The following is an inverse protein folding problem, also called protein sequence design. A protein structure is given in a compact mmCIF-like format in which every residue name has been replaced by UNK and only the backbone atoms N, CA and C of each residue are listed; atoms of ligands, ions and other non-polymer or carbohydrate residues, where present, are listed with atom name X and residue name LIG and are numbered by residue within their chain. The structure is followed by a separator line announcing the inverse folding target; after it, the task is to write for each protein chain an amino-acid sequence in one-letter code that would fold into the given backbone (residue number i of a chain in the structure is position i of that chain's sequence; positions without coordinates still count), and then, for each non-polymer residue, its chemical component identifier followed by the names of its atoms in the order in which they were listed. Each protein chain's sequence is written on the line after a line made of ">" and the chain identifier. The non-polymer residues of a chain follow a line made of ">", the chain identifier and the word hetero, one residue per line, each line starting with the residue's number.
data_IF_838572659885
#
_entry.id   IF_838572659885
#
_cell.length_a   1.000
_cell.length_b   1.000
_cell.length_c   1.000
_cell.angle_alpha   90.00
_cell.angle_beta   90.00
_cell.angle_gamma   90.00
#
_symmetry.space_group_name_H-M   'P 1'
#
loop_
_entity.id
_entity.type
_entity.pdbx_description
1 polymer ?
#
# COMPACT_ATOMS: atom_id res chain seq x y z
N UNK A 1 -19.97 8.83 -23.66
CA UNK A 1 -18.56 8.26 -24.05
C UNK A 1 -18.29 7.50 -23.35
N UNK A 2 -18.83 6.41 -22.60
CA UNK A 2 -19.80 5.60 -23.63
C UNK A 2 -19.12 4.21 -24.15
N UNK A 3 -18.75 3.54 -23.02
CA UNK A 3 -18.40 2.04 -23.22
C UNK A 3 -17.94 1.65 -24.39
N UNK A 4 -16.40 1.39 -24.13
CA UNK A 4 -15.37 0.53 -24.67
C UNK A 4 -14.69 0.22 -23.46
N UNK A 5 -14.91 -0.58 -22.23
CA UNK A 5 -14.06 -1.47 -21.30
C UNK A 5 -14.86 -2.49 -20.80
N UNK A 6 -14.27 -3.73 -21.56
CA UNK A 6 -14.15 -4.86 -20.95
C UNK A 6 -15.72 -5.26 -20.34
N UNK A 7 -16.55 -5.84 -21.67
CA UNK A 7 -17.62 -6.74 -21.28
C UNK A 7 -17.27 -8.43 -20.86
N UNK A 8 -16.23 -8.30 -20.73
CA UNK A 8 -16.05 -9.76 -19.57
C UNK A 8 -15.84 -10.26 -18.04
N UNK A 9 -14.96 -8.76 -17.49
CA UNK A 9 -14.93 -8.61 -16.12
C UNK A 9 -16.28 -7.67 -15.54
N UNK A 10 -16.81 -8.85 -15.05
CA UNK A 10 -18.20 -8.67 -14.32
C UNK A 10 -17.83 -8.22 -12.46
N UNK A 11 -18.86 -7.14 -12.40
CA UNK A 11 -18.55 -6.70 -10.46
C UNK A 11 -19.33 -7.78 -9.69
N UNK A 12 -18.93 -8.49 -8.61
CA UNK A 12 -20.32 -8.89 -7.97
C UNK A 12 -19.44 -8.54 -6.53
N UNK A 13 -20.68 -8.68 -5.48
CA UNK A 13 -20.30 -8.57 -3.60
C UNK A 13 -21.18 -9.60 -3.82
N UNK A 14 -20.61 -10.34 -2.83
CA UNK A 14 -20.91 -11.71 -1.92
C UNK A 14 -20.27 -11.37 -0.17
N UNK A 15 -20.89 -12.15 0.69
CA UNK A 15 -20.10 -12.45 1.77
C UNK A 15 -20.10 -14.09 1.86
N UNK A 16 -18.76 -14.41 1.88
CA UNK A 16 -18.42 -15.40 2.47
C UNK A 16 -19.13 -16.41 3.83
N UNK A 17 -19.04 -17.74 3.59
CA UNK A 17 -19.64 -18.38 4.94
C UNK A 17 -18.60 -17.83 6.26
N UNK A 18 -16.94 -17.37 5.83
CA UNK A 18 -16.42 -17.32 7.20
C UNK A 18 -16.49 -16.08 7.45
N UNK A 19 -17.24 -15.10 6.94
CA UNK A 19 -17.23 -13.49 7.12
C UNK A 19 -16.85 -12.70 6.54
N UNK A 20 -16.02 -13.27 5.31
CA UNK A 20 -15.04 -12.54 4.73
C UNK A 20 -16.26 -11.81 3.55
N UNK A 21 -15.86 -10.26 3.55
CA UNK A 21 -17.09 -9.83 2.34
C UNK A 21 -16.20 -9.64 1.21
N UNK A 22 -16.43 -10.03 -0.01
CA UNK A 22 -15.38 -10.17 -1.45
C UNK A 22 -16.22 -9.11 -2.68
N UNK A 23 -15.36 -8.46 -3.31
CA UNK A 23 -15.63 -7.69 -4.27
C UNK A 23 -14.70 -8.19 -5.32
N UNK A 24 -15.60 -9.01 -6.21
CA UNK A 24 -14.50 -9.09 -7.52
C UNK A 24 -14.66 -8.00 -8.45
N UNK A 25 -13.54 -7.82 -8.99
CA UNK A 25 -13.05 -6.91 -9.63
C UNK A 25 -13.38 -5.06 -9.22
N UNK A 26 -12.98 -5.08 -8.09
CA UNK A 26 -13.14 -3.98 -7.17
C UNK A 26 -13.09 -2.93 -7.62
N UNK A 27 -11.69 -3.00 -8.79
CA UNK A 27 -11.26 -1.48 -9.60
C UNK A 27 -12.01 -1.26 -10.51
N UNK A 28 -13.00 -2.16 -10.81
CA UNK A 28 -14.16 -1.46 -11.96
C UNK A 28 -15.66 -1.11 -10.78
N UNK A 29 -15.72 -1.69 -9.92
CA UNK A 29 -16.71 -1.17 -8.63
C UNK A 29 -16.74 0.25 -8.46
N UNK A 30 -18.13 0.46 -8.17
CA UNK A 30 -18.35 2.24 -7.64
C UNK A 30 -17.18 2.79 -6.96
N UNK A 31 -16.78 3.61 -6.80
CA UNK A 31 -15.71 3.88 -5.77
C UNK A 31 -15.67 4.53 -4.21
N UNK A 32 -15.71 3.50 -3.26
CA UNK A 32 -15.96 3.51 -2.15
C UNK A 32 -14.37 3.35 -1.39
N UNK A 33 -14.68 3.91 0.05
CA UNK A 33 -13.61 3.90 1.18
C UNK A 33 -14.11 3.68 2.29
N UNK A 34 -12.98 3.33 2.82
CA UNK A 34 -12.83 2.78 4.73
C UNK A 34 -12.11 2.74 5.31
N UNK A 35 -12.44 2.39 6.49
CA UNK A 35 -10.79 2.53 7.46
C UNK A 35 -10.67 0.47 7.90
N UNK A 36 -9.73 0.30 8.08
CA UNK A 36 -9.38 -0.59 9.22
C UNK A 36 -9.46 -0.04 10.71
N UNK A 37 -10.18 -0.95 11.39
CA UNK A 37 -10.31 -0.84 12.45
C UNK A 37 -9.24 -0.25 13.31
N UNK A 38 -9.30 0.96 14.23
CA UNK A 38 -8.45 1.77 14.88
C UNK A 38 -8.01 0.67 16.09
N UNK A 39 -8.20 -0.37 16.63
CA UNK A 39 -8.02 -1.27 17.56
C UNK A 39 -6.79 -2.44 17.20
N UNK A 40 -6.26 -2.23 18.11
CA UNK A 40 -4.57 -2.99 17.97
C UNK A 40 -4.43 -4.03 19.21
N UNK A 41 -6.15 -5.17 19.64
CA UNK A 41 -5.64 -5.60 20.93
C UNK A 41 -5.61 -4.92 22.19
N UNK A 42 -5.34 -5.36 23.60
CA UNK A 42 -5.83 -4.42 24.60
C UNK A 42 -4.51 -3.90 24.74
N UNK A 43 -3.53 -4.07 24.25
CA UNK A 43 -1.87 -3.25 24.69
C UNK A 43 -1.27 -2.46 23.25
N UNK A 44 -2.14 -3.26 22.09
CA UNK A 44 -1.56 -2.55 21.62
C UNK A 44 -1.53 -1.17 21.00
N UNK A 45 -0.74 0.07 20.23
CA UNK A 45 -0.61 1.23 19.99
C UNK A 45 -1.79 1.47 18.68
N UNK A 46 -2.86 1.92 18.68
CA UNK A 46 -3.91 2.06 17.38
C UNK A 46 -3.11 2.79 16.35
N UNK A 47 -3.46 2.36 15.39
CA UNK A 47 -3.24 3.33 13.70
C UNK A 47 -4.79 3.37 13.29
N UNK A 48 -4.68 4.26 12.79
CA UNK A 48 -5.76 5.02 11.83
C UNK A 48 -5.41 4.43 10.47
N UNK A 49 -6.30 3.58 9.55
CA UNK A 49 -5.72 2.90 8.28
C UNK A 49 -6.92 3.20 7.44
N UNK A 50 -6.94 4.11 6.38
CA UNK A 50 -7.92 4.67 5.24
C UNK A 50 -7.09 3.91 4.16
N UNK A 51 -8.37 3.36 3.06
CA UNK A 51 -8.34 2.49 2.14
C UNK A 51 -9.38 2.74 1.02
N UNK A 52 -8.99 2.48 0.09
CA UNK A 52 -10.36 2.88 -1.15
C UNK A 52 -10.01 1.48 -2.07
N UNK A 53 -11.01 1.41 -3.17
CA UNK A 53 -10.90 0.15 -3.95
C UNK A 53 -10.50 0.44 -5.04
N UNK A 54 -8.95 1.39 -5.25
CA UNK A 54 -8.18 1.65 -6.59
C UNK A 54 -6.99 1.47 -5.95
N UNK A 55 -6.22 1.22 -6.97
CA UNK A 55 -4.51 0.74 -7.03
C UNK A 55 -4.85 0.01 -5.96
N UNK A 56 -3.83 -0.29 -5.47
CA UNK A 56 -3.29 -1.32 -4.24
C UNK A 56 -4.18 -0.88 -3.01
N UNK A 57 -4.97 0.07 -2.75
CA UNK A 57 -6.07 0.00 -1.87
C UNK A 57 -5.10 1.26 -0.53
N UNK A 58 -4.71 0.75 0.01
CA UNK A 58 -4.33 1.70 1.10
C UNK A 58 -3.61 3.39 0.34
N UNK A 59 -4.69 4.14 0.98
CA UNK A 59 -4.45 5.83 0.72
C UNK A 59 -4.06 6.15 1.52
N UNK A 60 -4.09 6.34 2.91
CA UNK A 60 -3.39 7.14 4.02
C UNK A 60 -3.30 6.50 5.23
N UNK A 61 -2.54 6.28 6.11
CA UNK A 61 -2.54 6.04 7.56
C UNK A 61 -1.75 7.00 8.59
N UNK A 62 -1.71 6.59 9.81
CA UNK A 62 -1.33 7.45 10.89
C UNK A 62 -1.26 6.81 12.45
N UNK A 63 -0.71 7.56 13.33
CA UNK A 63 -1.43 7.40 14.46
C UNK A 63 -1.96 8.45 14.95
N UNK A 64 -2.72 8.37 16.40
CA UNK A 64 -3.45 9.01 16.87
C UNK A 64 -4.12 10.31 16.04
N UNK A 65 -3.84 10.90 14.88
CA UNK A 65 -4.62 12.28 14.15
C UNK A 65 -3.81 12.32 12.87
N UNK A 66 -4.22 13.31 11.90
CA UNK A 66 -3.84 13.29 10.66
C UNK A 66 -2.46 14.30 10.72
N UNK A 67 -1.93 14.79 11.82
CA UNK A 67 -1.10 15.71 12.15
C UNK A 67 0.34 14.47 12.20
N UNK A 68 0.08 13.02 12.55
CA UNK A 68 0.43 12.02 13.09
C UNK A 68 0.76 11.13 11.73
N UNK A 69 0.47 11.63 10.51
CA UNK A 69 0.26 10.76 8.96
C UNK A 69 1.75 10.47 8.93
N UNK A 70 1.82 9.09 8.66
CA UNK A 70 2.93 8.22 7.95
C UNK A 70 2.46 8.40 6.09
N UNK A 71 1.54 8.67 5.68
CA UNK A 71 1.07 8.59 4.25
C UNK A 71 0.07 10.01 4.45
N UNK A 72 0.53 10.90 3.92
CA UNK A 72 -0.48 12.08 3.84
C UNK A 72 -2.04 12.25 3.23
N UNK A 73 -2.53 11.95 4.33
CA UNK A 73 -4.43 12.06 4.23
C UNK A 73 -5.21 13.01 3.66
N UNK A 74 -5.81 12.47 2.21
CA UNK A 74 -6.74 13.15 1.38
C UNK A 74 -7.92 12.84 1.88
N UNK A 75 -9.10 13.59 1.79
CA UNK A 75 -10.61 13.10 1.51
C UNK A 75 -10.87 12.18 0.44
N UNK A 76 -12.08 10.75 0.46
CA UNK A 76 -11.86 10.18 -0.33
C UNK A 76 -12.00 10.50 -2.13
N UNK A 77 -12.65 11.58 -2.00
CA UNK A 77 -12.67 11.87 -3.49
C UNK A 77 -11.41 12.36 -4.35
N UNK A 78 -10.49 12.78 -3.24
CA UNK A 78 -9.15 12.79 -4.29
C UNK A 78 -8.24 11.68 -3.92
N UNK A 79 -8.34 10.97 -2.67
CA UNK A 79 -7.87 9.30 -2.40
C UNK A 79 -7.75 8.56 -4.22
N UNK A 80 -9.35 8.36 -4.05
CA UNK A 80 -9.67 7.72 -5.44
C UNK A 80 -8.78 7.73 -6.70
N UNK A 81 -8.16 9.40 -7.46
CA UNK A 81 -7.60 9.62 -8.12
C UNK A 81 -6.30 9.28 -7.76
N UNK A 82 -5.34 9.57 -6.87
CA UNK A 82 -3.80 9.75 -6.26
C UNK A 82 -3.56 8.20 -5.86
N UNK A 83 -4.46 7.04 -5.27
CA UNK A 83 -3.88 6.08 -4.12
C UNK A 83 -2.95 5.24 -5.34
N UNK A 84 -3.73 5.23 -6.78
CA UNK A 84 -2.20 4.79 -7.92
C UNK A 84 -1.15 5.24 -8.08
N UNK A 85 -0.73 6.25 -7.34
CA UNK A 85 0.54 7.02 -7.83
C UNK A 85 0.96 7.50 -6.33
N UNK A 86 0.27 7.32 -5.15
CA UNK A 86 0.90 7.94 -3.76
C UNK A 86 0.81 6.95 -2.85
N UNK A 87 -0.33 5.51 -3.39
CA UNK A 87 0.04 4.84 -2.33
C UNK A 87 0.79 3.60 -2.63
N UNK A 88 0.59 2.26 -1.91
CA UNK A 88 1.48 1.24 -2.19
C UNK A 88 1.55 1.14 -3.98
N UNK A 89 3.04 0.56 -3.95
CA UNK A 89 3.53 0.39 -5.80
C UNK A 89 4.11 -0.68 -5.92
N UNK A 90 3.80 -1.82 -6.85
CA UNK A 90 4.56 -3.18 -7.20
C UNK A 90 5.01 -2.89 -8.19
N UNK A 91 6.02 -2.82 -8.82
CA UNK A 91 6.54 -3.53 -10.10
C UNK A 91 7.09 -4.82 -10.43
N UNK A 92 7.40 -5.68 -11.51
CA UNK A 92 8.01 -6.88 -11.80
C UNK A 92 8.40 -6.60 -13.20
N UNK A 93 9.98 -7.10 -13.05
CA UNK A 93 10.53 -6.85 -14.15
C UNK A 93 10.79 -8.51 -14.84
N UNK A 94 9.42 -9.19 -15.42
CA UNK A 94 10.00 -10.45 -15.31
C UNK A 94 10.49 -10.42 -16.87
N UNK A 95 11.60 -11.76 -16.58
CA UNK A 95 12.32 -12.24 -17.83
C UNK A 95 12.10 -13.24 -18.29
N UNK A 96 11.86 -13.80 -19.59
CA UNK A 96 12.00 -15.25 -19.90
C UNK A 96 13.53 -15.14 -21.11
N UNK A 97 13.61 -16.48 -21.67
CA UNK A 97 14.54 -16.36 -22.46
C UNK A 97 14.45 -15.27 -24.41
N UNK A 98 13.32 -14.87 -24.30
CA UNK A 98 13.01 -14.14 -25.30
C UNK A 98 12.51 -12.50 -25.47
N UNK A 99 12.25 -12.66 -24.36
CA UNK A 99 11.61 -10.98 -23.68
C UNK A 99 11.47 -10.46 -22.48
N UNK A 100 11.70 -9.66 -21.73
CA UNK A 100 11.32 -8.84 -20.97
C UNK A 100 10.26 -7.71 -21.08
N UNK A 101 9.27 -8.44 -19.79
CA UNK A 101 8.08 -7.55 -19.74
C UNK A 101 8.29 -6.85 -18.61
N UNK A 102 7.66 -5.43 -18.61
CA UNK A 102 7.66 -5.01 -17.46
C UNK A 102 5.93 -5.08 -16.85
N UNK A 103 5.75 -5.23 -15.35
CA UNK A 103 4.26 -5.08 -15.30
C UNK A 103 3.97 -4.57 -13.69
N UNK A 104 2.90 -3.66 -13.58
CA UNK A 104 2.54 -3.19 -12.43
C UNK A 104 1.21 -3.50 -11.78
N UNK A 105 0.71 -4.86 -11.23
CA UNK A 105 -0.15 -5.17 -10.27
C UNK A 105 -1.26 -3.91 -10.25
N UNK A 106 -2.10 -4.15 -10.17
CA UNK A 106 -3.53 -3.39 -9.54
C UNK A 106 -3.48 -1.96 -10.35
N UNK A 107 -2.93 -1.78 -11.32
CA UNK A 107 -2.74 -0.44 -11.80
C UNK A 107 -4.06 -0.62 -12.80
N UNK A 108 -4.80 0.63 -13.16
CA UNK A 108 -5.88 1.03 -14.21
C UNK A 108 -5.29 1.67 -15.44
N UNK A 109 -3.87 1.75 -15.85
CA UNK A 109 -3.58 2.71 -16.72
C UNK A 109 -3.25 1.92 -17.94
N UNK A 110 -3.37 2.53 -19.33
CA UNK A 110 -3.27 1.92 -20.94
C UNK A 110 -2.64 0.95 -20.70
N UNK A 111 -1.51 0.15 -20.05
CA UNK A 111 -0.63 -0.73 -19.97
C UNK A 111 -1.59 -2.01 -19.75
N UNK A 112 -2.51 -1.41 -18.73
CA UNK A 112 -3.35 -3.05 -18.45
C UNK A 112 -4.06 -3.58 -19.21
N UNK A 113 -4.83 -2.65 -20.88
CA UNK A 113 -5.53 -3.11 -21.48
C UNK A 113 -4.62 -4.33 -22.25
N UNK A 114 -3.18 -4.07 -22.20
CA UNK A 114 -3.16 -5.70 -22.67
C UNK A 114 -2.26 -6.80 -22.04
N UNK A 115 -3.21 -6.99 -20.91
CA UNK A 115 -2.92 -8.25 -20.43
C UNK A 115 -4.59 -9.13 -19.65
N UNK A 116 -4.65 -9.95 -20.13
CA UNK A 116 -6.17 -10.93 -19.13
C UNK A 116 -5.63 -10.95 -17.64
N UNK A 117 -6.52 -10.07 -16.97
CA UNK A 117 -6.43 -10.78 -15.61
C UNK A 117 -7.30 -10.62 -14.81
N UNK A 118 -7.67 -10.97 -13.63
CA UNK A 118 -9.49 -10.40 -12.52
C UNK A 118 -8.78 -10.25 -11.60
N UNK A 119 -9.28 -9.11 -10.92
CA UNK A 119 -9.14 -8.88 -9.47
C UNK A 119 -10.14 -9.32 -8.15
N UNK A 120 -9.10 -9.07 -7.18
CA UNK A 120 -10.70 -9.65 -5.81
C UNK A 120 -10.20 -7.96 -4.99
N UNK A 121 -11.14 -7.78 -3.89
CA UNK A 121 -10.77 -7.33 -2.67
C UNK A 121 -11.65 -8.29 -1.39
N UNK A 122 -11.24 -8.70 -0.72
CA UNK A 122 -11.54 -9.63 0.09
C UNK A 122 -11.62 -8.57 1.72
N UNK A 123 -12.17 -8.28 2.52
CA UNK A 123 -12.79 -7.32 2.90
C UNK A 123 -12.79 -8.71 4.52
N UNK A 124 -12.09 -8.69 5.71
CA UNK A 124 -12.46 -9.47 6.98
C UNK A 124 -12.06 -8.69 8.23
N UNK A 125 -12.81 -8.49 9.20
CA UNK A 125 -13.05 -8.32 10.70
C UNK A 125 -12.01 -7.22 10.71
N UNK A 126 -10.20 -7.73 10.89
CA UNK A 126 -9.35 -6.62 11.37
C UNK A 126 -8.04 -6.57 9.90
N UNK A 127 -8.35 -7.25 8.89
CA UNK A 127 -7.70 -7.12 7.80
C UNK A 127 -8.08 -6.95 6.71
N UNK A 128 -7.70 -6.55 5.19
CA UNK A 128 -8.12 -7.13 4.49
C UNK A 128 -7.29 -7.44 2.91
N UNK A 129 -7.41 -7.83 2.15
CA UNK A 129 -6.28 -8.49 1.11
C UNK A 129 -6.86 -8.35 -0.12
N UNK A 130 -6.42 -7.72 -1.60
CA UNK A 130 -6.10 -7.47 -2.85
C UNK A 130 -5.41 -8.70 -3.45
N UNK A 131 -5.86 -9.50 -4.43
CA UNK A 131 -5.69 -10.29 -5.06
C UNK A 131 -6.04 -9.99 -6.60
N UNK A 132 -4.67 -10.27 -7.47
CA UNK A 132 -4.87 -10.39 -8.79
C UNK A 132 -3.84 -11.31 -9.45
N UNK A 133 -5.03 -12.33 -10.12
CA UNK A 133 -4.38 -13.50 -11.05
C UNK A 133 -4.30 -12.65 -13.08
N UNK A 134 -3.57 -12.74 -12.76
CA UNK A 134 -2.96 -12.54 -14.62
C UNK A 134 -2.73 -13.56 -15.63
N UNK A 135 -3.51 -13.73 -16.26
CA UNK A 135 -3.52 -14.91 -17.03
C UNK A 135 -2.78 -14.72 -18.10
N UNK A 136 -2.46 -13.49 -18.58
CA UNK A 136 -1.38 -13.71 -19.59
C UNK A 136 -0.34 -13.53 -19.14
N UNK A 137 0.35 -13.43 -17.99
CA UNK A 137 1.64 -13.66 -17.59
C UNK A 137 1.93 -15.02 -16.79
N UNK A 138 0.68 -15.90 -16.69
CA UNK A 138 0.73 -16.89 -15.37
C UNK A 138 1.10 -16.56 -13.97
N UNK A 139 0.60 -15.21 -13.45
CA UNK A 139 1.11 -14.98 -12.00
C UNK A 139 -0.61 -14.95 -11.23
N UNK A 140 0.03 -15.29 -9.91
CA UNK A 140 -0.86 -14.66 -9.15
C UNK A 140 0.40 -13.78 -8.00
N UNK A 141 -0.84 -12.86 -8.17
CA UNK A 141 -0.33 -11.72 -6.36
C UNK A 141 -1.45 -11.69 -5.61
N UNK A 142 -1.11 -11.53 -4.47
CA UNK A 142 -1.72 -11.35 -3.56
C UNK A 142 -0.81 -10.13 -2.48
N UNK A 143 -1.81 -9.29 -1.96
CA UNK A 143 -1.37 -8.34 -1.35
C UNK A 143 -2.25 -8.45 0.30
N UNK A 144 -1.95 -8.33 1.26
CA UNK A 144 -2.58 -8.47 2.84
C UNK A 144 -2.04 -7.07 3.24
N UNK A 145 -2.89 -7.24 3.97
CA UNK A 145 -3.14 -5.42 4.86
C UNK A 145 -3.66 -5.56 6.51
N UNK A 146 -2.95 -5.55 7.41
CA UNK A 146 -3.12 -5.94 9.06
C UNK A 146 -3.05 -4.72 10.09
N UNK A 147 -3.21 -4.56 10.70
CA UNK A 147 -2.55 -3.85 12.07
C UNK A 147 -1.56 -4.90 13.11
N UNK A 148 -0.91 -4.30 13.62
CA UNK A 148 -0.13 -5.33 14.64
C UNK A 148 -0.75 -5.02 15.79
N UNK A 149 -1.23 -6.38 16.25
CA UNK A 149 -1.84 -6.49 17.48
C UNK A 149 -0.80 -6.99 18.67
N UNK A 150 -1.48 -6.50 20.08
CA UNK A 150 -0.29 -6.32 21.19
C UNK A 150 0.79 -5.96 20.99
N UNK A 151 1.66 -5.54 20.03
CA UNK A 151 2.91 -4.65 20.23
C UNK A 151 3.22 -3.47 20.75
N UNK A 152 3.86 -3.02 20.94
CA UNK A 152 4.89 -2.12 21.72
C UNK A 152 4.72 -0.93 20.70
N UNK A 153 4.63 -0.86 19.92
CA UNK A 153 4.82 -0.03 18.64
C UNK A 153 3.88 -0.22 17.44
N UNK A 154 3.10 1.01 16.83
CA UNK A 154 1.91 0.69 16.14
C UNK A 154 3.16 1.11 13.90
N UNK A 155 2.05 -0.13 13.49
CA UNK A 155 2.32 -0.82 12.71
C UNK A 155 1.58 -1.30 11.57
N UNK A 156 1.45 -0.50 10.21
CA UNK A 156 0.36 -0.98 9.03
C UNK A 156 1.43 -2.16 8.16
N UNK A 157 1.20 -3.92 8.67
CA UNK A 157 2.17 -4.54 8.07
C UNK A 157 1.53 -4.65 6.40
N UNK A 158 2.36 -5.07 5.71
CA UNK A 158 2.15 -5.82 4.37
C UNK A 158 2.80 -6.56 4.00
N UNK A 159 1.83 -7.71 3.35
CA UNK A 159 2.97 -8.71 2.80
C UNK A 159 1.94 -8.78 1.53
N UNK A 160 3.24 -9.04 0.38
CA UNK A 160 2.93 -9.40 -1.30
C UNK A 160 3.74 -10.39 -1.73
N UNK A 161 2.70 -11.56 -2.11
CA UNK A 161 3.05 -12.62 -2.43
C UNK A 161 3.20 -13.09 -3.65
N UNK A 162 4.18 -13.37 -4.42
CA UNK A 162 3.99 -13.44 -6.13
C UNK A 162 4.35 -14.85 -6.52
N UNK A 163 3.32 -15.39 -7.20
CA UNK A 163 2.75 -16.47 -7.53
C UNK A 163 3.58 -16.98 -9.25
N UNK A 164 4.36 -17.53 -9.14
CA UNK A 164 4.59 -17.93 -10.75
C UNK A 164 3.59 -19.28 -10.78
N UNK A 165 2.48 -19.62 -11.34
CA UNK A 165 1.44 -20.80 -12.04
C UNK A 165 1.66 -21.69 -12.96
N UNK A 166 2.95 -20.80 -13.89
CA UNK A 166 3.48 -21.28 -14.89
C UNK A 166 3.80 -22.61 -15.03
N UNK A 167 4.19 -23.60 -16.27
CA UNK A 167 4.88 -25.08 -15.91
C UNK A 167 6.51 -24.37 -15.84
N UNK A 168 6.41 -23.18 -16.50
CA UNK A 168 8.04 -22.85 -16.83
C UNK A 168 8.54 -21.69 -15.42
N UNK A 169 10.09 -21.95 -15.08
CA UNK A 169 10.84 -21.20 -14.34
C UNK A 169 10.71 -20.00 -14.84
N UNK A 170 9.80 -18.93 -14.42
CA UNK A 170 10.48 -17.28 -14.76
C UNK A 170 11.12 -16.48 -13.54
N UNK A 171 12.00 -16.04 -14.06
CA UNK A 171 13.03 -14.87 -13.91
C UNK A 171 12.56 -13.20 -13.14
N UNK A 172 12.02 -13.47 -11.82
CA UNK A 172 11.40 -12.02 -11.59
C UNK A 172 12.18 -10.95 -10.96
N UNK A 173 12.47 -9.44 -11.08
CA UNK A 173 13.02 -8.57 -10.27
C UNK A 173 11.47 -8.19 -9.94
N UNK A 174 11.57 -7.66 -8.76
CA UNK A 174 10.45 -6.91 -7.98
C UNK A 174 10.79 -5.43 -7.04
N UNK A 175 9.94 -4.62 -7.59
CA UNK A 175 10.07 -3.52 -6.70
C UNK A 175 9.25 -2.86 -6.05
N UNK A 176 9.04 -2.72 -4.80
CA UNK A 176 8.01 -3.03 -3.61
C UNK A 176 8.28 -1.74 -2.68
N UNK A 177 6.96 -1.07 -2.60
CA UNK A 177 6.95 -0.24 -1.63
C UNK A 177 5.81 0.87 -1.76
N UNK A 178 6.45 2.11 -0.56
CA UNK A 178 5.88 3.46 -0.65
C UNK A 178 6.62 4.53 -1.69
N UNK A 179 5.64 5.05 -2.44
CA UNK A 179 6.34 6.32 -2.84
C UNK A 179 6.65 7.36 -2.16
N UNK A 180 6.46 7.68 -1.15
CA UNK A 180 6.42 8.30 -0.01
C UNK A 180 6.38 8.18 1.43
N UNK A 181 6.89 8.50 2.48
CA UNK A 181 6.60 8.99 3.46
C UNK A 181 6.98 9.96 4.56
N UNK A 182 5.94 10.15 5.03
CA UNK A 182 5.71 11.66 5.72
C UNK A 182 6.45 11.24 6.91
N UNK A 183 7.56 11.99 7.24
CA UNK A 183 8.52 12.03 8.52
C UNK A 183 7.77 12.83 9.88
N UNK A 184 7.96 11.98 10.52
CA UNK A 184 7.29 11.99 11.88
C UNK A 184 7.43 13.79 12.43
N UNK A 185 6.47 14.63 12.98
CA UNK A 185 6.69 15.98 13.29
C UNK A 185 5.99 17.07 12.30
N UNK A 186 5.36 16.71 11.03
CA UNK A 186 5.20 17.31 10.39
C UNK A 186 3.76 17.17 9.98
N UNK A 187 3.02 18.17 10.65
CA UNK A 187 1.42 18.26 10.74
C UNK A 187 1.31 18.04 9.09
N UNK A 188 -0.73 17.56 9.51
CA UNK A 188 -1.30 17.99 7.80
C UNK A 188 -1.44 19.56 7.25
N UNK A 189 -1.12 20.16 8.03
CA UNK A 189 -1.64 21.52 7.63
C UNK A 189 -0.12 22.16 6.74
N UNK A 190 1.10 21.45 7.42
CA UNK A 190 2.38 21.84 6.71
C UNK A 190 2.73 20.89 5.27
N UNK A 191 2.11 19.58 5.41
CA UNK A 191 1.99 18.92 4.48
C UNK A 191 1.09 19.42 3.27
N UNK A 192 0.39 20.39 3.49
CA UNK A 192 -0.71 20.72 1.96
C UNK A 192 -0.84 22.06 1.56
N UNK A 193 0.19 23.03 2.65
CA UNK A 193 0.49 24.43 1.95
C UNK A 193 1.39 24.72 2.17
N UNK A 194 2.43 23.95 2.86
CA UNK A 194 3.85 24.08 3.21
C UNK A 194 4.97 23.28 2.58
N UNK A 195 4.16 21.97 1.59
CA UNK A 195 4.94 20.78 1.74
C UNK A 195 6.80 20.94 0.78
N UNK A 196 6.75 21.44 -0.08
CA UNK A 196 7.99 21.92 -0.46
C UNK A 196 8.83 22.98 0.27
N UNK A 197 8.78 23.64 1.07
CA UNK A 197 9.34 24.45 2.34
C UNK A 197 9.59 23.18 3.49
N UNK A 198 9.03 22.41 3.93
CA UNK A 198 9.29 21.26 4.82
C UNK A 198 10.47 20.40 4.59
N UNK A 199 10.53 20.30 3.37
CA UNK A 199 11.67 19.10 2.66
C UNK A 199 12.70 19.58 3.56
N UNK A 200 13.06 20.79 3.26
CA UNK A 200 14.36 21.45 4.21
C UNK A 200 15.16 20.86 5.69
N UNK A 201 13.91 20.25 6.64
CA UNK A 201 13.88 19.96 7.74
C UNK A 201 13.82 18.61 8.11
N UNK A 202 13.38 18.02 6.46
CA UNK A 202 13.20 16.76 6.42
C UNK A 202 14.10 15.54 6.29
N UNK A 203 14.40 14.93 7.60
CA UNK A 203 16.04 13.76 7.72
C UNK A 203 15.36 12.48 7.34
N UNK A 204 16.14 11.38 7.03
CA UNK A 204 16.23 9.80 7.17
C UNK A 204 17.55 9.97 7.95
N UNK A 205 17.25 9.20 8.97
CA UNK A 205 18.64 8.70 10.00
C UNK A 205 18.36 6.95 9.40
N UNK A 206 19.69 6.45 9.93
CA UNK A 206 19.59 5.05 9.79
C UNK A 206 19.99 4.91 11.25
N UNK A 207 19.46 4.53 12.36
CA UNK A 207 19.67 4.22 13.29
C UNK A 207 20.02 3.25 14.04
N UNK A 208 19.87 1.85 14.06
CA UNK A 208 20.05 0.67 13.87
C UNK A 208 21.58 0.05 13.10
N UNK A 209 21.82 -0.94 13.59
CA UNK A 209 22.94 -1.97 13.02
C UNK A 209 22.41 -2.30 11.54
N UNK A 210 21.03 -2.83 11.15
CA UNK A 210 20.20 -3.29 10.25
C UNK A 210 19.84 -1.97 9.45
N UNK A 211 20.33 -0.94 9.31
CA UNK A 211 20.05 0.46 8.45
C UNK A 211 19.03 0.15 8.31
N UNK A 212 18.08 0.51 9.24
CA UNK A 212 16.26 0.86 9.38
C UNK A 212 16.37 2.50 9.50
N UNK A 213 15.62 3.07 8.17
CA UNK A 213 15.70 3.84 7.86
C UNK A 213 14.25 4.77 8.99
N UNK A 214 14.61 5.73 9.44
CA UNK A 214 14.12 6.53 10.39
C UNK A 214 13.85 7.89 9.82
N UNK A 215 12.14 8.09 9.92
CA UNK A 215 11.67 9.05 9.11
C UNK A 215 11.67 10.65 10.15
N UNK A 216 12.37 11.42 10.39
CA UNK A 216 11.84 12.77 11.01
C UNK A 216 12.25 14.55 10.59
N UNK A 217 11.34 15.04 11.18
CA UNK A 217 11.78 16.76 11.10
C UNK A 217 13.70 16.95 12.06
N UNK A 218 14.18 17.33 11.65
CA UNK A 218 15.60 17.80 12.47
C UNK A 218 14.75 18.72 13.78
N UNK A 219 14.35 19.33 13.77
CA UNK A 219 13.35 20.41 14.65
C UNK A 219 11.93 20.84 14.44
N UNK A 220 10.96 21.39 15.00
CA UNK A 220 9.87 21.99 14.73
C UNK A 220 10.33 22.70 14.21
N UNK A 221 8.92 22.54 13.07
CA UNK A 221 9.40 23.78 12.10
C UNK A 221 8.08 25.04 12.32
N UNK A 222 8.27 25.80 14.13
CA UNK A 222 7.80 27.09 14.58
C UNK A 222 8.36 28.32 14.25
N UNK A 223 7.57 29.10 13.93
CA UNK A 223 7.92 30.61 14.00
C UNK A 223 8.20 31.05 14.93
N UNK A 224 9.05 30.86 15.73
CA UNK A 224 9.61 31.19 17.26
C UNK A 224 11.79 30.79 17.10
N UNK A 225 11.92 31.76 18.02
CA UNK A 225 13.48 31.98 18.51
C UNK A 225 13.86 30.52 18.88
N UNK A 226 12.99 29.72 19.74
CA UNK A 226 13.06 28.32 20.61
C UNK A 226 13.41 27.13 18.75
N UNK A 227 14.78 26.29 19.47
CA UNK A 227 14.68 25.12 18.71
C UNK A 227 13.98 23.96 19.74
N UNK A 228 13.12 23.58 19.30
CA UNK A 228 12.62 22.21 19.75
C UNK A 228 13.11 20.81 18.94
N UNK A 229 13.65 19.85 19.84
CA UNK A 229 13.93 18.56 18.83
C UNK A 229 13.14 17.65 18.76
N UNK A 230 12.49 17.55 17.71
CA UNK A 230 11.33 16.00 17.45
C UNK A 230 12.32 14.85 18.22
N UNK A 231 11.65 14.27 19.29
CA UNK A 231 11.58 12.80 19.65
C UNK A 231 11.31 11.31 18.96
N UNK A 232 10.09 11.83 18.23
CA UNK A 232 9.72 10.47 17.37
C UNK A 232 10.42 10.14 15.91
N UNK A 233 9.97 9.03 15.35
CA UNK A 233 10.18 8.96 14.19
C UNK A 233 9.36 8.02 12.95
N UNK A 234 9.10 8.12 12.08
CA UNK A 234 8.42 6.94 11.60
C UNK A 234 9.61 6.10 10.27
N UNK A 235 8.82 4.70 10.28
CA UNK A 235 9.77 3.74 10.38
C UNK A 235 9.39 2.57 8.92
N UNK A 236 10.71 2.24 8.19
CA UNK A 236 10.19 1.29 7.36
C UNK A 236 10.66 0.19 7.63
N UNK A 237 10.52 -1.41 7.67
CA UNK A 237 11.32 -2.48 7.63
C UNK A 237 10.70 -3.46 6.28
N UNK A 238 11.77 -3.89 5.37
CA UNK A 238 11.52 -5.27 4.70
C UNK A 238 11.89 -6.29 4.91
N UNK A 239 11.63 -7.50 4.90
CA UNK A 239 12.33 -8.66 4.43
C UNK A 239 12.07 -9.61 3.08
N UNK A 240 12.38 -9.93 2.91
CA UNK A 240 12.18 -11.39 1.71
C UNK A 240 12.56 -12.68 2.34
N UNK A 241 11.33 -13.44 1.85
CA UNK A 241 11.49 -14.88 1.81
C UNK A 241 11.05 -16.02 0.38
N UNK A 242 12.05 -17.17 0.16
CA UNK A 242 11.85 -17.38 -1.21
C UNK A 242 11.19 -18.78 -0.66
N UNK A 243 9.42 -19.19 -0.78
CA UNK A 243 9.34 -20.33 -0.82
C UNK A 243 9.87 -21.41 -2.02
N UNK A 244 10.51 -22.15 -1.74
CA UNK A 244 10.81 -22.95 -3.02
C UNK A 244 9.74 -24.78 -3.37
N UNK A 245 8.25 -23.69 -3.56
CA UNK A 245 7.50 -25.41 -3.81
C UNK A 245 7.46 -25.21 -5.33
N UNK A 246 8.39 -25.72 -5.46
CA UNK A 246 8.60 -27.44 -6.62
C UNK A 246 7.61 -28.03 -6.31
N UNK A 247 6.64 -27.95 -6.73
CA UNK A 247 5.62 -29.21 -6.92
C UNK A 247 6.12 -30.44 -7.92
N UNK A 248 6.53 -31.35 -8.06
CA UNK A 248 7.03 -32.45 -8.38
C UNK A 248 6.00 -33.09 -9.11
#
# INVERSE_FOLDING_TARGET
>A
MGEILDSKRRVAYYLQNNGTFVIDNYDLAKPFASFLPGIAGIFGIPMWVFYVNRGQAIASFGTENKDNAILEFFPANRAWQNVSFRGFRTFLKIEDDEKIVCYEPFQNNIMAGNFEFTRKMLIRSNDFSIQENNQSLDLNIDVDYFTLENEPLSCLARRVVIKNVSKTRKKISVLDGLPQIAPYGVSNWILKELSRTIEAWMQVKYVTKENIPFYKLAVEPADCAKVVKIKGGNFYYNYFIKDSCISK
#
